data_IF_880151419430
#
_entry.id   IF_880151419430
#
_cell.length_a   1.000
_cell.length_b   1.000
_cell.length_c   1.000
_cell.angle_alpha   90.00
_cell.angle_beta   90.00
_cell.angle_gamma   90.00
#
_symmetry.space_group_name_H-M   'P 1'
#
loop_
_entity.id
_entity.type
_entity.pdbx_description
1 polymer ?
#
# COMPACT_ATOMS: atom_id res chain seq x y z
N UNK A 1 -20.15 -11.93 10.45
CA UNK A 1 -18.80 -11.40 10.61
C UNK A 1 -19.11 -9.81 10.63
N UNK A 2 -18.61 -8.64 11.06
CA UNK A 2 -19.06 -7.56 11.47
C UNK A 2 -18.27 -7.06 10.00
N UNK A 3 -18.96 -6.20 9.26
CA UNK A 3 -18.26 -5.28 8.72
C UNK A 3 -17.40 -4.44 8.91
N UNK A 4 -16.11 -4.72 8.55
CA UNK A 4 -14.95 -3.37 9.62
C UNK A 4 -15.05 -2.15 8.21
N UNK A 5 -15.86 -1.16 8.74
CA UNK A 5 -15.97 -0.10 8.60
C UNK A 5 -14.58 1.05 8.08
N UNK A 6 -14.43 1.68 7.58
CA UNK A 6 -12.99 2.24 6.87
C UNK A 6 -13.03 3.42 7.70
N UNK A 7 -12.10 3.92 8.15
CA UNK A 7 -11.75 5.52 9.09
C UNK A 7 -12.91 6.55 7.81
N UNK A 8 -13.00 7.36 9.02
CA UNK A 8 -14.07 8.72 8.35
C UNK A 8 -13.44 9.05 7.64
N UNK A 9 -14.05 9.83 6.03
CA UNK A 9 -13.65 10.40 4.80
C UNK A 9 -12.57 11.49 5.47
N UNK A 10 -13.24 12.49 6.61
CA UNK A 10 -12.49 13.49 6.89
C UNK A 10 -10.97 13.61 7.33
N UNK A 11 -10.44 12.09 7.84
CA UNK A 11 -9.44 11.67 8.42
C UNK A 11 -8.54 10.65 7.82
N UNK A 12 -9.26 10.33 6.26
CA UNK A 12 -8.30 9.95 5.31
C UNK A 12 -7.30 10.41 4.28
N UNK A 13 -6.74 10.51 3.75
CA UNK A 13 -5.95 11.30 2.95
C UNK A 13 -6.48 11.12 1.54
N UNK A 14 -6.41 12.19 0.54
CA UNK A 14 -7.38 12.31 -0.16
C UNK A 14 -6.22 11.43 -1.67
N UNK A 15 -5.06 11.30 -1.28
CA UNK A 15 -4.23 10.84 -2.12
C UNK A 15 -3.35 9.90 -1.43
N UNK A 16 -2.53 9.00 -2.78
CA UNK A 16 -1.20 8.20 -1.49
C UNK A 16 -0.47 8.29 -3.03
N UNK A 17 1.10 8.34 -2.40
CA UNK A 17 2.14 8.00 -3.51
C UNK A 17 3.36 7.34 -2.62
N UNK A 18 4.20 6.92 -2.84
CA UNK A 18 5.50 6.39 -2.40
C UNK A 18 6.15 7.43 -2.41
N UNK A 19 6.82 7.66 -1.21
CA UNK A 19 7.84 8.43 -1.43
C UNK A 19 9.33 7.58 -2.48
N UNK A 20 10.33 8.49 -2.79
CA UNK A 20 11.28 8.20 -3.75
C UNK A 20 11.89 6.97 -3.13
N UNK A 21 12.33 6.74 -2.10
CA UNK A 21 12.97 5.48 -2.01
C UNK A 21 11.91 4.56 -1.47
N UNK A 22 10.69 4.61 -0.89
CA UNK A 22 9.81 3.27 -0.57
C UNK A 22 9.73 3.06 -2.32
N UNK A 23 9.50 3.64 -3.32
CA UNK A 23 8.64 3.30 -4.80
C UNK A 23 9.91 2.84 -5.13
N UNK A 24 11.47 2.69 -5.14
CA UNK A 24 12.61 2.26 -5.38
C UNK A 24 12.29 0.64 -4.80
N UNK A 25 12.01 0.53 -3.83
CA UNK A 25 12.04 -0.26 -2.77
C UNK A 25 10.41 -1.27 -2.90
N UNK A 26 9.36 -1.13 -3.12
CA UNK A 26 8.53 -1.07 -3.69
C UNK A 26 8.51 -2.28 -5.56
N UNK A 27 9.50 -1.37 -6.29
CA UNK A 27 10.00 -2.14 -7.20
C UNK A 27 10.66 -3.04 -6.90
N UNK A 28 11.78 -3.19 -5.86
CA UNK A 28 12.46 -4.81 -5.45
C UNK A 28 12.02 -6.03 -5.26
N UNK A 29 10.62 -5.18 -4.43
CA UNK A 29 9.66 -6.11 -4.10
C UNK A 29 8.82 -7.04 -5.09
N UNK A 30 8.13 -6.32 -6.69
CA UNK A 30 7.63 -6.22 -7.33
C UNK A 30 8.57 -7.78 -8.03
N UNK A 31 9.59 -7.54 -7.68
CA UNK A 31 10.84 -7.86 -8.75
C UNK A 31 11.35 -9.00 -8.46
N UNK A 32 10.97 -9.73 -7.64
CA UNK A 32 11.18 -11.07 -6.65
C UNK A 32 9.86 -11.97 -7.14
N UNK A 33 8.88 -11.39 -7.68
CA UNK A 33 7.91 -12.28 -8.09
C UNK A 33 8.01 -12.60 -9.51
N UNK A 34 7.74 -13.54 -10.16
CA UNK A 34 7.69 -13.98 -11.68
C UNK A 34 6.89 -13.21 -12.47
N UNK A 35 7.06 -13.05 -13.80
CA UNK A 35 6.11 -12.27 -14.68
C UNK A 35 4.67 -12.50 -14.66
N UNK A 36 3.47 -12.35 -14.38
CA UNK A 36 2.53 -12.26 -14.25
C UNK A 36 1.79 -12.79 -12.94
N UNK A 37 2.93 -12.45 -11.75
CA UNK A 37 2.70 -12.56 -10.37
C UNK A 37 2.71 -11.70 -9.48
N UNK A 38 3.04 -10.30 -9.66
CA UNK A 38 3.10 -9.16 -9.69
C UNK A 38 2.26 -9.07 -8.11
N UNK A 39 1.38 -9.91 -8.48
CA UNK A 39 -0.24 -8.97 -7.59
C UNK A 39 0.32 -10.15 -6.06
N UNK A 40 1.60 -10.74 -5.77
CA UNK A 40 2.15 -11.57 -4.86
C UNK A 40 2.96 -10.61 -3.92
N UNK A 41 3.27 -9.46 -4.43
CA UNK A 41 3.95 -8.27 -4.14
C UNK A 41 3.04 -7.73 -2.60
N UNK A 42 1.80 -7.45 -2.84
CA UNK A 42 0.95 -7.01 -2.40
C UNK A 42 0.72 -6.97 -0.41
N UNK A 43 1.20 -7.74 0.05
CA UNK A 43 2.16 -7.61 1.66
C UNK A 43 2.81 -6.83 1.81
N UNK A 44 3.80 -6.82 1.28
CA UNK A 44 5.24 -6.10 1.48
C UNK A 44 5.03 -5.12 1.01
N UNK A 45 4.36 -4.67 -0.39
CA UNK A 45 3.87 -2.63 -0.34
C UNK A 45 2.82 -2.67 0.79
N UNK A 46 2.08 -3.23 1.28
CA UNK A 46 1.24 -2.62 2.14
C UNK A 46 1.92 -2.29 3.53
N UNK A 47 2.50 -3.08 4.01
CA UNK A 47 3.57 -3.06 4.62
C UNK A 47 4.77 -1.41 4.28
N UNK A 48 5.17 -1.65 3.86
CA UNK A 48 5.93 0.09 3.42
C UNK A 48 5.07 1.02 3.18
N UNK A 49 3.95 0.49 2.58
CA UNK A 49 2.93 1.78 2.46
C UNK A 49 2.72 2.25 4.45
N UNK A 50 2.44 1.02 5.06
CA UNK A 50 1.99 1.31 6.66
C UNK A 50 3.01 2.24 6.94
N UNK A 51 4.08 1.67 6.65
CA UNK A 51 5.37 2.40 7.66
C UNK A 51 5.46 3.94 6.98
N UNK A 52 5.09 4.10 5.85
CA UNK A 52 5.52 5.72 5.66
C UNK A 52 4.21 6.54 6.26
N UNK A 53 2.90 5.79 6.40
CA UNK A 53 1.94 6.85 6.83
C UNK A 53 1.50 6.46 8.36
N UNK A 54 2.18 5.82 8.81
CA UNK A 54 1.19 5.25 9.94
C UNK A 54 0.58 4.02 10.19
N UNK A 55 0.01 4.21 9.25
CA UNK A 55 -1.59 2.96 9.11
C UNK A 55 -1.59 2.55 7.55
N UNK A 56 -2.60 1.54 7.38
CA UNK A 56 -2.55 1.24 5.90
C UNK A 56 -3.91 2.28 5.59
N UNK A 57 -3.81 3.16 4.57
CA UNK A 57 -4.89 4.14 4.05
C UNK A 57 -6.11 3.68 2.96
N UNK A 58 -6.79 4.13 3.28
CA UNK A 58 -7.95 3.74 1.67
C UNK A 58 -7.00 4.02 0.67
N UNK A 59 -6.83 5.29 0.64
CA UNK A 59 -5.93 5.59 -0.35
C UNK A 59 -4.85 4.89 -1.34
N UNK A 60 -3.92 4.41 -0.15
CA UNK A 60 -3.16 3.32 -0.49
C UNK A 60 -3.31 1.93 -0.43
N UNK A 61 -4.84 1.48 -0.77
CA UNK A 61 -4.87 0.13 -0.88
C UNK A 61 -5.87 0.18 -2.35
N UNK A 62 -6.02 1.47 -2.68
CA UNK A 62 -6.64 1.76 -4.31
C UNK A 62 -6.10 2.28 -5.44
N UNK A 63 -4.86 2.36 -4.72
CA UNK A 63 -3.78 3.22 -5.55
C UNK A 63 -2.99 2.16 -6.66
#
# INVERSE_FOLDING_TARGET
MSVRRLADASVQPASFAFNKANAAAAEQWIAKYPKGREQSAIIPLLIIAQEQEGWVTKAAIET
#
